data_IF_367581474255
#
_entry.id   IF_367581474255
#
_cell.length_a   1.000
_cell.length_b   1.000
_cell.length_c   1.000
_cell.angle_alpha   90.00
_cell.angle_beta   90.00
_cell.angle_gamma   90.00
#
_symmetry.space_group_name_H-M   'P 1'
#
loop_
_entity.id
_entity.type
_entity.pdbx_description
1 polymer ?
#
# COMPACT_ATOMS: atom_id res chain seq x y z
N UNK A 1 39.20 6.04 -27.21
CA UNK A 1 37.88 5.67 -26.38
C UNK A 1 37.29 5.70 -24.93
N UNK A 2 37.48 6.99 -24.49
CA UNK A 2 37.29 6.71 -22.77
C UNK A 2 35.76 6.84 -22.41
N UNK A 3 35.69 5.76 -21.82
CA UNK A 3 34.53 5.79 -20.80
C UNK A 3 34.48 6.06 -19.41
N UNK A 4 33.53 7.18 -19.24
CA UNK A 4 33.54 7.71 -18.14
C UNK A 4 31.91 6.55 -17.30
N UNK A 5 32.77 5.91 -15.94
CA UNK A 5 31.49 5.65 -15.43
C UNK A 5 30.82 6.65 -14.50
N UNK A 6 29.62 6.78 -14.69
CA UNK A 6 28.94 7.55 -13.79
C UNK A 6 28.69 7.04 -12.35
N UNK A 7 28.51 7.51 -11.29
CA UNK A 7 28.11 6.81 -9.90
C UNK A 7 26.89 7.09 -9.48
N UNK A 8 26.18 5.56 -9.53
CA UNK A 8 24.51 4.58 -9.33
C UNK A 8 24.34 5.72 -7.78
N UNK A 9 23.28 6.69 -7.97
CA UNK A 9 22.42 7.06 -7.03
C UNK A 9 21.88 6.15 -6.10
N UNK A 10 21.97 5.92 -4.44
CA UNK A 10 21.60 4.79 -4.18
C UNK A 10 19.98 5.56 -3.92
N UNK A 11 18.89 4.17 -4.43
CA UNK A 11 17.05 5.29 -4.73
C UNK A 11 16.73 4.91 -3.01
N UNK A 12 16.37 5.92 -2.29
CA UNK A 12 15.71 5.75 -1.06
C UNK A 12 15.14 4.41 -1.05
N UNK A 13 15.62 3.87 0.00
CA UNK A 13 14.58 2.74 0.51
C UNK A 13 13.38 3.03 1.37
N UNK A 14 12.34 3.08 0.65
CA UNK A 14 10.83 2.92 1.17
C UNK A 14 10.92 1.86 2.10
N UNK A 15 10.50 2.51 3.78
CA UNK A 15 10.42 0.98 3.98
C UNK A 15 9.08 0.32 3.76
N UNK A 16 9.89 -1.24 3.58
CA UNK A 16 8.25 -1.63 3.15
C UNK A 16 7.30 -2.17 4.37
N UNK A 17 6.00 -1.48 4.09
CA UNK A 17 4.75 -1.39 4.92
C UNK A 17 4.87 -2.68 5.25
N UNK A 18 4.63 -3.23 6.91
CA UNK A 18 4.17 -4.36 7.65
C UNK A 18 3.54 -5.47 6.80
N UNK A 19 4.26 -6.89 6.93
CA UNK A 19 3.84 -7.92 6.03
C UNK A 19 2.29 -8.57 6.65
N UNK A 20 1.25 -7.59 6.63
CA UNK A 20 0.19 -8.24 7.37
C UNK A 20 0.00 -9.31 6.10
N UNK A 21 0.15 -10.53 6.89
CA UNK A 21 -0.43 -11.60 5.98
C UNK A 21 -1.79 -11.58 5.23
N UNK A 22 -1.88 -10.59 4.50
CA UNK A 22 -3.36 -10.36 3.62
C UNK A 22 -3.27 -11.72 2.83
N UNK A 23 -4.41 -12.50 3.03
CA UNK A 23 -5.19 -12.88 1.72
C UNK A 23 -4.64 -12.19 0.75
N UNK A 24 -4.23 -12.50 -0.11
CA UNK A 24 -4.29 -11.82 -1.02
C UNK A 24 -5.46 -11.36 -2.31
N UNK A 25 -6.55 -10.60 -1.31
CA UNK A 25 -7.65 -9.42 -1.90
C UNK A 25 -7.46 -9.38 -3.36
N UNK A 26 -8.67 -9.48 -4.41
CA UNK A 26 -8.55 -9.32 -5.35
C UNK A 26 -8.90 -7.58 -6.03
N UNK A 27 -8.37 -7.20 -4.90
CA UNK A 27 -8.13 -5.71 -5.75
C UNK A 27 -6.85 -4.95 -4.86
N UNK A 28 -6.51 -3.79 -5.46
CA UNK A 28 -5.35 -3.28 -5.24
C UNK A 28 -5.27 -2.36 -4.39
N UNK A 29 -4.91 -1.55 -3.25
CA UNK A 29 -5.13 -0.88 -2.35
C UNK A 29 -4.14 0.06 -2.36
N UNK A 30 -4.45 1.47 -3.43
CA UNK A 30 -3.33 2.63 -3.41
C UNK A 30 -3.65 4.06 -2.75
N UNK A 31 -2.42 4.44 -2.57
CA UNK A 31 -2.20 5.86 -1.67
C UNK A 31 -2.53 6.96 -3.27
N UNK A 32 -3.62 7.68 -2.77
CA UNK A 32 -3.42 8.59 -3.86
C UNK A 32 -3.63 9.96 -3.49
N UNK A 33 -3.03 10.81 -4.31
CA UNK A 33 -3.03 12.40 -3.86
C UNK A 33 -4.40 12.76 -2.78
N UNK A 34 -3.67 13.41 -2.33
CA UNK A 34 -4.68 14.54 -1.51
C UNK A 34 -5.26 13.66 -0.09
N UNK A 35 -4.29 12.61 0.21
CA UNK A 35 -4.57 11.72 1.60
C UNK A 35 -5.91 10.69 0.90
N UNK A 36 -6.01 10.40 -0.20
CA UNK A 36 -6.61 9.46 -0.54
C UNK A 36 -6.38 8.15 -0.86
N UNK A 37 -7.47 7.28 -0.62
CA UNK A 37 -6.91 5.72 -0.78
C UNK A 37 -8.17 5.20 -2.19
N UNK A 38 -7.59 4.74 -2.88
CA UNK A 38 -7.95 4.35 -4.20
C UNK A 38 -8.21 2.67 -4.33
N UNK A 39 -9.12 2.29 -4.20
CA UNK A 39 -9.93 0.62 -4.35
C UNK A 39 -9.42 0.44 -6.51
N UNK A 40 -8.58 -0.99 -6.33
CA UNK A 40 -8.34 -0.86 -7.94
C UNK A 40 -8.73 -2.50 -8.06
N UNK A 41 -9.88 -3.20 -8.55
CA UNK A 41 -10.79 -4.53 -8.54
C UNK A 41 -9.98 -5.01 -9.85
N UNK A 42 -9.13 -6.21 -9.69
CA UNK A 42 -9.00 -6.69 -11.02
C UNK A 42 -9.73 -8.28 -11.20
N UNK A 43 -10.35 -8.88 -10.22
CA UNK A 43 -11.24 -9.51 -10.32
C UNK A 43 -12.97 -9.01 -9.32
N UNK A 44 -13.76 -10.22 -9.62
CA UNK A 44 -14.97 -9.67 -8.82
C UNK A 44 -14.71 -10.46 -7.38
N UNK A 45 -15.57 -9.37 -6.37
CA UNK A 45 -15.58 -9.50 -4.84
C UNK A 45 -16.85 -10.53 -4.49
N UNK A 46 -15.69 -11.64 -3.54
CA UNK A 46 -17.24 -12.33 -3.25
C UNK A 46 -17.44 -11.56 -1.55
N UNK A 47 -18.34 -12.13 -0.80
CA UNK A 47 -18.72 -11.46 -0.36
C UNK A 47 -17.45 -11.47 1.49
N UNK A 48 -16.70 -12.89 1.48
CA UNK A 48 -15.53 -13.61 1.97
C UNK A 48 -14.69 -12.53 2.08
N UNK A 49 -14.20 -11.83 0.36
CA UNK A 49 -13.35 -11.06 0.51
C UNK A 49 -13.53 -9.77 0.82
N UNK A 50 -15.15 -9.08 0.77
CA UNK A 50 -15.43 -7.85 1.06
C UNK A 50 -15.23 -7.80 2.77
N UNK A 51 -15.67 -9.13 3.48
CA UNK A 51 -15.35 -8.71 4.46
C UNK A 51 -14.17 -8.83 5.26
N UNK A 52 -13.06 -9.41 4.34
CA UNK A 52 -11.83 -9.62 4.87
C UNK A 52 -10.96 -7.98 4.49
N UNK A 53 -11.87 -7.41 3.39
CA UNK A 53 -11.11 -6.25 2.68
C UNK A 53 -12.02 -4.88 3.77
N UNK A 54 -13.05 -5.03 4.70
CA UNK A 54 -13.44 -4.09 5.88
C UNK A 54 -12.55 -4.11 6.87
N UNK A 55 -12.39 -5.29 7.46
CA UNK A 55 -11.06 -5.39 8.33
C UNK A 55 -9.94 -4.49 8.22
N UNK A 56 -9.60 -4.82 6.88
CA UNK A 56 -8.01 -4.48 6.43
C UNK A 56 -8.34 -2.57 6.51
N UNK A 57 -9.02 -2.23 5.88
CA UNK A 57 -9.77 -0.29 5.93
C UNK A 57 -9.94 -0.24 7.27
N UNK A 58 -10.22 -0.63 8.20
CA UNK A 58 -10.42 -0.28 9.89
C UNK A 58 -9.25 -0.38 10.50
N UNK A 59 -8.21 -1.70 10.14
CA UNK A 59 -7.00 -1.94 10.79
C UNK A 59 -6.36 -0.20 9.93
N UNK A 60 -6.44 0.12 8.95
CA UNK A 60 -5.60 1.41 7.73
C UNK A 60 -6.36 2.51 8.45
N UNK A 61 -7.75 2.97 9.13
CA UNK A 61 -8.29 3.98 9.40
C UNK A 61 -7.47 4.20 11.34
N UNK A 62 -7.47 2.95 11.54
CA UNK A 62 -7.50 3.43 13.25
C UNK A 62 -5.68 3.50 13.05
N UNK A 63 -4.55 2.82 12.26
CA UNK A 63 -3.14 3.67 11.90
C UNK A 63 -3.44 4.84 11.68
N UNK A 64 -4.18 5.97 10.63
CA UNK A 64 -3.66 6.94 9.84
C UNK A 64 -4.42 7.68 11.48
N UNK A 65 -5.38 7.57 11.93
CA UNK A 65 -5.83 8.09 13.70
C UNK A 65 -4.69 8.20 14.47
N UNK A 66 -3.87 7.41 14.47
CA UNK A 66 -2.87 7.59 15.60
C UNK A 66 -1.89 8.04 15.44
N UNK A 67 -1.27 8.33 13.78
CA UNK A 67 -0.76 9.58 13.17
C UNK A 67 -1.10 10.64 13.15
N UNK A 68 -2.46 10.88 12.91
CA UNK A 68 -3.27 12.75 13.11
C UNK A 68 -2.96 12.86 14.74
N UNK A 69 -2.94 11.89 15.75
CA UNK A 69 -2.55 12.90 17.31
C UNK A 69 -1.68 12.56 17.24
N UNK A 70 -0.24 12.25 16.80
CA UNK A 70 1.01 11.99 17.25
C UNK A 70 1.56 13.76 16.70
#
# INVERSE_FOLDING_TARGET
MTTTTAPTNPAPTIPAQADVPARSLPVELVDGPGGGLYLLPFAPLTPDDCEALSVLLAARAAAVRRRESA
#
